data_IF_218626546675
#
_entry.id   IF_218626546675
#
_cell.length_a   1.000
_cell.length_b   1.000
_cell.length_c   1.000
_cell.angle_alpha   90.00
_cell.angle_beta   90.00
_cell.angle_gamma   90.00
#
_symmetry.space_group_name_H-M   'P 1'
#
loop_
_entity.id
_entity.type
_entity.pdbx_description
1 polymer ?
#
# COMPACT_ATOMS: atom_id res chain seq x y z
N UNK A 1 7.88 36.38 -2.16
CA UNK A 1 6.32 35.44 -1.37
C UNK A 1 6.25 34.38 -2.56
N UNK A 2 5.71 34.00 -2.86
CA UNK A 2 4.90 32.87 -3.77
C UNK A 2 3.84 33.50 -4.00
N UNK A 3 2.99 33.59 -4.91
CA UNK A 3 1.55 34.02 -5.37
C UNK A 3 1.24 32.68 -4.68
N UNK A 4 -0.63 33.13 -4.53
CA UNK A 4 -1.10 32.29 -4.11
C UNK A 4 -1.26 30.88 -4.70
N UNK A 5 -1.63 31.26 -6.51
CA UNK A 5 -2.18 30.21 -7.00
C UNK A 5 -0.44 29.34 -6.96
N UNK A 6 0.72 29.90 -7.17
CA UNK A 6 1.99 29.22 -7.10
C UNK A 6 2.19 28.28 -5.66
N UNK A 7 1.47 28.63 -4.37
CA UNK A 7 1.54 28.09 -3.23
C UNK A 7 0.70 26.78 -3.68
N UNK A 8 -0.91 27.23 -4.08
CA UNK A 8 -1.72 26.14 -4.14
C UNK A 8 -1.23 24.95 -5.22
N UNK A 9 -0.64 25.70 -6.43
CA UNK A 9 0.18 24.47 -7.12
C UNK A 9 1.32 23.84 -6.63
N UNK A 10 2.28 24.46 -6.01
CA UNK A 10 3.10 23.28 -4.57
C UNK A 10 2.93 22.59 -4.15
N UNK A 11 1.16 22.58 -3.17
CA UNK A 11 0.51 21.77 -2.46
C UNK A 11 0.04 20.73 -3.33
N UNK A 12 -0.55 21.01 -4.42
CA UNK A 12 -1.02 19.91 -5.36
C UNK A 12 0.00 18.94 -5.65
N UNK A 13 1.25 19.03 -6.05
CA UNK A 13 2.57 18.14 -6.44
C UNK A 13 2.61 17.57 -5.16
N UNK A 14 2.56 17.98 -3.52
CA UNK A 14 2.67 17.63 -2.87
C UNK A 14 2.12 16.27 -2.39
N UNK A 15 0.66 16.77 -2.38
CA UNK A 15 -0.44 16.01 -2.50
C UNK A 15 -0.31 14.80 -3.27
N UNK A 16 0.15 14.86 -5.22
CA UNK A 16 0.29 13.67 -5.52
C UNK A 16 1.61 12.73 -5.63
N UNK A 17 3.05 13.42 -4.96
CA UNK A 17 3.74 12.38 -4.35
C UNK A 17 3.87 11.78 -3.43
N UNK A 18 2.73 12.30 -2.20
CA UNK A 18 2.33 11.29 -1.51
C UNK A 18 1.31 10.08 -1.77
N UNK A 19 0.39 10.51 -3.02
CA UNK A 19 -0.90 9.45 -3.38
C UNK A 19 0.05 8.53 -4.18
N UNK A 20 0.95 9.11 -4.70
CA UNK A 20 2.26 7.90 -5.61
C UNK A 20 2.78 7.63 -5.03
N UNK A 21 3.15 7.22 -3.21
CA UNK A 21 3.95 6.60 -2.48
C UNK A 21 2.90 5.61 -2.00
N UNK A 22 1.64 6.34 -1.58
CA UNK A 22 0.35 5.57 -1.12
C UNK A 22 0.14 4.17 -2.22
N UNK A 23 0.17 4.61 -3.30
CA UNK A 23 0.01 3.46 -4.58
C UNK A 23 1.20 2.78 -4.92
N UNK A 24 2.26 3.32 -4.42
CA UNK A 24 3.21 2.21 -4.34
C UNK A 24 3.16 1.14 -3.90
N UNK A 25 2.60 1.50 -2.40
CA UNK A 25 2.79 0.34 -1.14
C UNK A 25 1.76 -0.14 -1.04
N UNK A 26 0.46 0.30 -1.86
CA UNK A 26 -0.60 -0.83 -2.38
C UNK A 26 -0.32 -1.65 -3.26
N UNK A 27 0.20 -1.11 -4.12
CA UNK A 27 1.24 -2.28 -5.17
C UNK A 27 1.77 -3.51 -4.61
N UNK A 28 3.07 -3.23 -4.16
CA UNK A 28 3.56 -4.25 -2.91
C UNK A 28 2.53 -5.07 -2.46
N UNK A 29 1.97 -4.53 -1.50
CA UNK A 29 0.92 -5.27 -0.82
C UNK A 29 0.15 -6.44 -1.66
N UNK A 30 -0.58 -6.27 -3.21
CA UNK A 30 -1.60 -6.69 -3.43
C UNK A 30 -0.61 -7.85 -4.09
N UNK A 31 0.51 -7.40 -4.55
CA UNK A 31 1.70 -8.15 -5.00
C UNK A 31 2.08 -9.26 -4.40
N UNK A 32 2.24 -8.97 -2.92
CA UNK A 32 2.47 -10.04 -1.88
C UNK A 32 1.27 -11.04 -1.74
N UNK A 33 0.30 -10.69 -1.19
CA UNK A 33 -1.28 -11.19 -1.54
C UNK A 33 -1.14 -12.29 -2.65
N UNK A 34 -1.15 -11.70 -3.73
CA UNK A 34 -1.17 -12.63 -5.24
C UNK A 34 -0.14 -13.38 -4.98
N UNK A 35 1.16 -13.47 -4.40
CA UNK A 35 2.17 -14.63 -4.79
C UNK A 35 1.70 -15.46 -3.34
N UNK A 36 1.80 -15.09 -2.70
CA UNK A 36 0.65 -16.32 -1.52
C UNK A 36 -0.28 -17.38 -1.83
N UNK A 37 -1.18 -15.82 -2.45
CA UNK A 37 -2.35 -16.66 -2.92
C UNK A 37 -1.76 -18.07 -3.85
N UNK A 38 -0.83 -17.38 -5.01
CA UNK A 38 -0.38 -18.87 -5.94
C UNK A 38 0.11 -19.65 -4.97
N UNK A 39 1.37 -19.49 -4.82
CA UNK A 39 1.88 -20.14 -3.69
C UNK A 39 1.50 -21.48 -2.84
N UNK A 40 -0.38 -21.19 -2.29
CA UNK A 40 -0.86 -21.91 -1.51
C UNK A 40 -1.42 -22.93 -2.60
N UNK A 41 -2.20 -21.82 -4.21
CA UNK A 41 -2.77 -22.85 -4.51
C UNK A 41 -1.69 -24.08 -5.61
N UNK A 42 -0.65 -23.59 -5.50
CA UNK A 42 0.34 -24.36 -6.04
C UNK A 42 0.04 -25.67 -5.16
N UNK A 43 0.75 -25.74 -4.08
CA UNK A 43 0.65 -26.32 -2.92
C UNK A 43 -0.59 -27.24 -2.78
N UNK A 44 -2.17 -26.76 -3.21
CA UNK A 44 -3.26 -27.34 -2.90
C UNK A 44 -3.46 -28.47 -4.35
N UNK A 45 -2.90 -27.85 -5.85
CA UNK A 45 -2.69 -28.47 -6.69
C UNK A 45 -2.28 -29.92 -6.54
N UNK A 46 -0.82 -29.95 -6.02
CA UNK A 46 -0.23 -31.12 -5.86
C UNK A 46 -0.72 -31.95 -4.70
N UNK A 47 -1.48 -31.24 -3.40
CA UNK A 47 -1.72 -32.65 -2.69
C UNK A 47 -3.04 -33.13 -3.29
N UNK A 48 -3.61 -32.08 -4.52
CA UNK A 48 -4.98 -33.18 -4.93
C UNK A 48 -4.66 -34.02 -5.99
N UNK A 49 -3.14 -33.97 -6.73
CA UNK A 49 -2.49 -35.14 -7.34
C UNK A 49 -2.21 -35.90 -7.19
N UNK A 50 -1.98 -36.34 -5.25
CA UNK A 50 -1.60 -37.15 -4.39
C UNK A 50 -2.54 -37.62 -3.55
N UNK A 51 -4.08 -37.07 -3.53
CA UNK A 51 -4.85 -37.47 -2.89
C UNK A 51 -6.43 -37.18 -3.12
N UNK A 52 -7.46 -37.77 -2.78
CA UNK A 52 -9.01 -37.71 -2.78
C UNK A 52 -9.62 -36.24 -2.40
N UNK A 53 -9.41 -34.88 -3.20
CA UNK A 53 -10.96 -34.77 -3.31
C UNK A 53 -10.87 -33.86 -1.67
N UNK A 54 -10.63 -31.87 -2.23
CA UNK A 54 -11.53 -31.02 -1.53
C UNK A 54 -11.54 -30.33 -2.53
N UNK A 55 -13.00 -29.48 -3.08
CA UNK A 55 -13.37 -28.10 -3.58
C UNK A 55 -13.47 -26.88 -3.14
N UNK A 56 -13.62 -27.02 -1.67
CA UNK A 56 -13.67 -25.89 -1.03
C UNK A 56 -12.23 -25.46 -0.13
N UNK A 57 -11.49 -24.07 -0.07
CA UNK A 57 -10.77 -23.48 0.57
C UNK A 57 -10.47 -23.98 1.78
N UNK A 58 -9.46 -24.73 2.37
CA UNK A 58 -9.34 -25.19 4.06
C UNK A 58 -8.83 -24.79 4.92
N UNK A 59 -8.78 -24.80 5.96
CA UNK A 59 -8.57 -24.53 7.31
C UNK A 59 -6.56 -24.47 6.68
N UNK A 60 -6.15 -25.60 6.29
CA UNK A 60 -4.74 -25.73 5.59
C UNK A 60 -4.58 -25.02 5.04
N UNK A 61 -5.32 -24.48 3.77
CA UNK A 61 -4.88 -23.79 2.97
C UNK A 61 -4.93 -22.47 3.53
N UNK A 62 -5.92 -21.99 4.33
CA UNK A 62 -5.64 -20.55 4.84
C UNK A 62 -4.57 -20.59 5.91
N UNK A 63 -3.78 -21.29 6.74
CA UNK A 63 -2.49 -21.57 7.28
C UNK A 63 -1.33 -20.88 6.32
N UNK A 64 -1.57 -21.72 5.69
CA UNK A 64 -0.38 -22.40 4.80
C UNK A 64 -0.41 -20.23 3.42
N UNK A 65 -1.43 -20.14 2.91
CA UNK A 65 -1.40 -18.96 2.38
C UNK A 65 -0.61 -17.67 3.45
N UNK A 66 -1.13 -17.39 5.08
CA UNK A 66 -0.99 -17.28 6.17
C UNK A 66 0.53 -16.34 6.40
N UNK A 67 0.95 -17.87 6.68
CA UNK A 67 2.52 -18.21 6.41
C UNK A 67 3.30 -17.84 5.23
N UNK A 68 2.86 -17.80 4.08
CA UNK A 68 3.38 -17.59 2.78
C UNK A 68 3.57 -16.11 2.76
N UNK A 69 2.17 -15.50 3.24
CA UNK A 69 1.92 -13.99 3.42
C UNK A 69 3.29 -13.22 4.18
N UNK A 70 2.78 -13.78 5.47
CA UNK A 70 3.94 -13.51 6.56
C UNK A 70 5.62 -13.06 5.88
N UNK A 71 5.89 -14.40 5.34
CA UNK A 71 7.12 -15.07 4.83
C UNK A 71 7.78 -13.10 3.53
N UNK A 72 6.46 -13.49 2.75
CA UNK A 72 6.90 -12.66 2.14
C UNK A 72 6.60 -10.78 1.98
N UNK A 73 6.00 -10.82 3.38
CA UNK A 73 5.83 -9.37 3.91
C UNK A 73 7.59 -9.26 4.75
N UNK A 74 7.85 -10.01 5.72
CA UNK A 74 8.89 -10.13 5.71
C UNK A 74 9.85 -9.90 4.80
N UNK A 75 10.59 -10.72 3.80
CA UNK A 75 11.19 -10.42 2.52
C UNK A 75 11.55 -9.20 2.35
N UNK A 76 9.63 -8.54 2.07
CA UNK A 76 9.96 -7.04 1.88
C UNK A 76 9.59 -5.80 2.89
N UNK A 77 9.78 -5.93 3.92
CA UNK A 77 9.71 -5.69 5.12
C UNK A 77 10.66 -4.14 4.84
N UNK A 78 11.54 -3.70 4.85
CA UNK A 78 12.72 -2.55 4.43
C UNK A 78 12.57 -1.68 3.53
N UNK A 79 11.69 -2.31 2.19
CA UNK A 79 10.87 -1.40 1.26
C UNK A 79 9.45 -0.72 1.70
N UNK A 80 8.92 -1.56 2.40
CA UNK A 80 7.27 -1.02 2.63
C UNK A 80 7.81 -0.40 4.23
N UNK A 81 8.59 -0.41 5.09
CA UNK A 81 9.44 0.69 6.38
C UNK A 81 10.14 1.87 5.74
N UNK A 82 10.50 1.40 3.82
CA UNK A 82 11.19 2.99 3.78
C UNK A 82 9.93 3.74 3.29
N UNK A 83 9.21 3.03 2.37
CA UNK A 83 7.54 3.56 2.00
C UNK A 83 7.03 4.67 3.11
N UNK A 84 6.90 3.28 4.12
CA UNK A 84 5.67 4.48 5.41
C UNK A 84 6.61 5.12 5.87
N UNK A 85 7.70 5.53 6.18
CA UNK A 85 8.38 6.58 6.37
C UNK A 85 8.51 7.54 5.72
N UNK A 86 8.65 7.25 4.61
CA UNK A 86 8.50 8.25 3.16
C UNK A 86 7.12 9.36 3.82
N UNK A 87 5.83 8.65 3.80
CA UNK A 87 4.73 8.94 3.48
C UNK A 87 4.58 9.60 5.27
N UNK A 88 5.24 9.07 6.45
CA UNK A 88 4.94 9.79 7.36
C UNK A 88 6.07 11.28 7.27
N UNK A 89 7.15 11.35 6.39
CA UNK A 89 7.61 12.91 6.00
C UNK A 89 6.83 13.38 5.25
N UNK A 90 6.49 12.73 4.00
CA UNK A 90 5.11 13.52 3.01
C UNK A 90 4.14 14.28 4.16
N UNK A 91 3.03 13.47 4.90
CA UNK A 91 2.21 13.99 5.86
C UNK A 91 2.73 15.27 6.36
N UNK A 92 3.96 15.51 7.21
CA UNK A 92 4.20 16.09 7.75
C UNK A 92 4.83 17.45 6.87
N UNK A 93 5.72 17.28 5.81
CA UNK A 93 5.59 18.26 5.16
C UNK A 93 4.20 18.65 4.70
N UNK A 94 3.65 18.24 4.11
CA UNK A 94 2.21 18.82 3.81
C UNK A 94 1.63 19.99 4.75
N UNK A 95 1.45 19.13 6.10
CA UNK A 95 0.84 20.23 7.29
C UNK A 95 1.52 20.92 7.68
N UNK A 96 3.07 21.32 7.46
CA UNK A 96 4.11 22.51 7.60
C UNK A 96 3.78 23.21 6.87
N UNK A 97 3.57 23.04 5.51
CA UNK A 97 3.27 24.02 4.32
C UNK A 97 1.63 24.65 4.65
N UNK A 98 1.06 24.05 4.59
CA UNK A 98 -0.39 24.48 4.79
C UNK A 98 -0.26 25.58 6.47
N UNK A 99 0.22 25.04 7.32
CA UNK A 99 0.62 26.33 8.43
C UNK A 99 1.47 27.23 7.93
N UNK A 100 2.02 27.03 7.13
CA UNK A 100 2.63 28.41 7.04
C UNK A 100 2.52 28.87 5.90
N UNK A 101 1.90 28.42 5.04
CA UNK A 101 1.01 29.38 3.73
C UNK A 101 -0.81 29.99 4.65
N UNK A 102 -0.89 29.22 5.78
CA UNK A 102 -2.49 29.41 6.06
C UNK A 102 -3.71 28.62 4.99
N UNK A 103 -3.08 27.94 4.17
CA UNK A 103 -4.18 27.43 3.23
C UNK A 103 -4.91 26.05 4.11
N UNK A 104 -6.06 26.39 4.81
CA UNK A 104 -6.92 25.64 5.59
C UNK A 104 -8.01 24.55 4.86
N UNK A 105 -7.68 24.56 3.40
CA UNK A 105 -8.69 24.02 3.09
C UNK A 105 -8.23 22.07 2.83
N UNK A 106 -9.42 21.51 3.12
CA UNK A 106 -9.44 20.09 2.84
C UNK A 106 -9.70 19.72 1.83
N UNK A 107 -8.89 19.17 1.33
CA UNK A 107 -8.95 18.39 -0.28
C UNK A 107 -10.18 17.98 -0.95
N UNK A 108 -11.25 18.56 -0.31
CA UNK A 108 -12.80 17.46 -0.87
C UNK A 108 -13.86 18.57 -0.78
N UNK A 109 -13.62 19.85 -0.43
CA UNK A 109 -14.44 20.46 -0.47
C UNK A 109 -14.27 21.55 -2.45
N UNK A 110 -13.81 21.05 -2.81
CA UNK A 110 -13.61 21.73 -4.43
C UNK A 110 -14.24 20.69 -5.35
N UNK A 111 -15.62 19.75 -4.88
CA UNK A 111 -16.52 19.90 -6.03
C UNK A 111 -18.06 20.32 -5.51
N UNK A 112 -18.84 21.32 -5.81
CA UNK A 112 -20.07 21.74 -5.70
C UNK A 112 -20.29 22.43 -6.52
#
# INVERSE_FOLDING_TARGET
>A
MRSYTEQRAMLARMEAARAETERHLAIIENQIAARAERMTTSTRVKARQFGRGATTWTRADERDFQENLAALRFERRGEIDALTRKLARQAGAIAAFRVRYRINEPAWEAVS
#
